data_IF_819929261147
#
_entry.id   IF_819929261147
#
_cell.length_a   1.000
_cell.length_b   1.000
_cell.length_c   1.000
_cell.angle_alpha   90.00
_cell.angle_beta   90.00
_cell.angle_gamma   90.00
#
_symmetry.space_group_name_H-M   'P 1'
#
loop_
_entity.id
_entity.type
_entity.pdbx_description
1 polymer ?
#
# COMPACT_ATOMS: atom_id res chain seq x y z
N UNK A 1 -1.28 -2.78 -16.73
CA UNK A 1 -0.76 -1.14 -16.39
C UNK A 1 -0.19 -0.82 -15.43
N UNK A 2 1.02 -0.25 -16.06
CA UNK A 2 2.33 0.46 -14.82
C UNK A 2 1.04 1.58 -14.00
N UNK A 3 2.18 1.89 -13.05
CA UNK A 3 1.70 3.00 -12.34
C UNK A 3 2.50 4.16 -12.24
N UNK A 4 2.60 5.18 -11.85
CA UNK A 4 3.94 6.14 -12.01
C UNK A 4 4.76 5.58 -10.95
N UNK A 5 6.29 6.20 -11.77
CA UNK A 5 7.01 5.99 -11.20
C UNK A 5 7.50 6.47 -9.52
N UNK A 6 6.54 7.79 -8.96
CA UNK A 6 6.60 8.46 -7.66
C UNK A 6 5.61 7.67 -7.09
N UNK A 7 4.82 6.90 -7.66
CA UNK A 7 3.59 6.02 -7.00
C UNK A 7 4.47 5.00 -6.73
N UNK A 8 5.30 4.27 -7.02
CA UNK A 8 5.77 3.14 -6.96
C UNK A 8 6.85 3.04 -5.76
N UNK A 9 7.75 4.37 -6.37
CA UNK A 9 8.81 4.78 -5.09
C UNK A 9 8.32 4.89 -3.81
N UNK A 10 7.53 5.59 -3.65
CA UNK A 10 6.78 5.80 -2.12
C UNK A 10 6.00 4.60 -1.95
N UNK A 11 5.74 3.65 -2.51
CA UNK A 11 5.26 2.35 -2.35
C UNK A 11 6.57 1.22 -1.84
N UNK A 12 7.27 1.19 -2.17
CA UNK A 12 8.13 0.73 -2.08
C UNK A 12 9.43 1.42 -0.43
N UNK A 13 9.55 2.67 -0.81
CA UNK A 13 9.52 3.39 0.61
C UNK A 13 8.55 3.03 1.38
N UNK A 14 7.27 3.01 1.80
CA UNK A 14 6.03 2.30 2.83
C UNK A 14 6.66 1.02 2.71
N UNK A 15 7.16 0.06 2.17
CA UNK A 15 7.15 -1.41 2.41
C UNK A 15 8.41 -1.53 3.37
N UNK A 16 9.47 -0.92 3.05
CA UNK A 16 10.48 -1.08 3.82
C UNK A 16 10.70 -0.62 5.22
N UNK A 17 9.83 0.79 5.56
CA UNK A 17 9.00 0.94 6.98
C UNK A 17 8.32 -0.12 7.71
N UNK A 18 8.00 -1.24 6.98
CA UNK A 18 6.98 -1.95 7.97
C UNK A 18 7.82 -3.26 8.23
N UNK A 19 7.24 -3.72 9.28
CA UNK A 19 7.69 -5.52 9.71
C UNK A 19 6.63 -6.18 9.04
N UNK A 20 7.10 -7.19 7.96
CA UNK A 20 5.98 -8.22 7.60
C UNK A 20 6.85 -9.34 7.86
N UNK A 21 6.42 -9.84 9.03
CA UNK A 21 6.55 -11.47 9.30
C UNK A 21 6.71 -12.34 8.27
N UNK A 22 4.82 -12.16 7.80
CA UNK A 22 4.27 -13.11 7.11
C UNK A 22 4.81 -12.88 5.23
N UNK A 23 5.61 -11.65 5.18
CA UNK A 23 5.92 -11.76 3.97
C UNK A 23 4.37 -11.62 3.37
N UNK A 24 3.42 -10.85 3.36
CA UNK A 24 2.12 -10.66 2.84
C UNK A 24 2.52 -9.68 1.71
N UNK A 25 3.61 -8.79 1.75
CA UNK A 25 4.12 -7.76 0.71
C UNK A 25 5.31 -8.47 -0.36
N UNK A 26 5.02 -9.68 -0.44
CA UNK A 26 5.64 -10.68 -1.58
C UNK A 26 5.45 -9.97 -3.09
N UNK A 27 4.32 -9.79 -3.52
CA UNK A 27 3.92 -9.14 -4.71
C UNK A 27 4.79 -8.06 -4.98
N UNK A 28 5.08 -7.06 -3.87
CA UNK A 28 5.20 -5.66 -4.27
C UNK A 28 6.51 -5.52 -4.86
N UNK A 29 6.68 -5.75 -5.86
CA UNK A 29 8.38 -5.70 -6.61
C UNK A 29 7.83 -5.32 -8.02
N UNK A 30 9.06 -4.99 -8.66
CA UNK A 30 8.92 -4.29 -10.37
C UNK A 30 8.06 -3.42 -10.99
N UNK A 31 7.82 -3.16 -11.97
CA UNK A 31 7.22 -1.97 -12.22
C UNK A 31 5.93 -2.04 -12.24
N UNK A 32 4.74 -2.82 -12.57
CA UNK A 32 3.59 -3.25 -12.22
C UNK A 32 3.09 -2.90 -11.10
N UNK A 33 3.01 -2.27 -10.53
CA UNK A 33 2.35 -1.66 -9.01
C UNK A 33 0.98 -1.85 -8.80
N UNK A 34 0.28 -1.32 -9.74
CA UNK A 34 -1.52 -1.79 -10.02
C UNK A 34 -1.58 -3.17 -9.92
N UNK A 35 -0.77 -4.06 -10.12
CA UNK A 35 -1.10 -5.59 -9.76
C UNK A 35 -0.47 -6.02 -8.69
N UNK A 36 -0.18 -5.15 -7.90
CA UNK A 36 0.39 -5.47 -6.71
C UNK A 36 -0.91 -5.95 -5.35
N UNK A 37 -0.74 -7.32 -4.80
CA UNK A 37 -1.66 -6.81 -3.71
C UNK A 37 -2.42 -5.92 -2.70
N UNK A 38 -3.69 -5.77 -2.65
CA UNK A 38 -3.56 -4.35 -1.81
C UNK A 38 -3.69 -3.48 -2.38
N UNK A 39 -3.15 -3.20 -4.00
CA UNK A 39 -2.58 -1.64 -4.40
C UNK A 39 -3.91 -1.60 -5.46
N UNK A 40 -4.97 -0.65 -5.07
CA UNK A 40 -5.91 -0.21 -6.03
C UNK A 40 -5.14 1.51 -6.98
N UNK A 41 -5.59 1.37 -8.44
CA UNK A 41 -5.07 2.44 -9.36
C UNK A 41 -6.03 3.08 -10.21
N UNK A 42 -6.38 4.45 -10.19
CA UNK A 42 -6.95 4.87 -11.50
C UNK A 42 -6.63 4.31 -13.01
N UNK A 43 -7.80 3.68 -13.39
CA UNK A 43 -7.80 2.68 -14.79
C UNK A 43 -7.68 3.78 -15.98
N UNK A 44 -7.40 5.14 -15.83
CA UNK A 44 -7.00 5.89 -16.81
C UNK A 44 -5.74 6.14 -16.79
N UNK A 45 -5.07 6.81 -15.71
CA UNK A 45 -4.09 7.44 -15.38
C UNK A 45 -2.81 6.52 -14.40
N UNK A 46 -3.26 5.54 -14.00
CA UNK A 46 -2.25 4.58 -13.31
C UNK A 46 -1.78 5.12 -12.22
N UNK A 47 -2.46 6.29 -11.69
CA UNK A 47 -2.32 6.71 -10.63
C UNK A 47 -2.73 5.67 -9.26
N UNK A 48 -1.95 5.51 -8.07
CA UNK A 48 -2.15 4.45 -7.04
C UNK A 48 -3.40 5.28 -6.27
N UNK A 49 -4.37 5.05 -6.01
CA UNK A 49 -5.33 5.89 -5.41
C UNK A 49 -5.91 4.55 -4.17
N UNK A 50 -5.48 3.77 -3.39
CA UNK A 50 -5.89 3.13 -2.18
C UNK A 50 -4.46 1.77 -1.91
N UNK A 51 -4.14 1.72 -0.99
CA UNK A 51 -3.49 0.96 -0.59
C UNK A 51 -4.18 -0.37 0.66
N UNK A 52 -4.55 -1.23 0.57
CA UNK A 52 -5.39 -2.27 1.51
C UNK A 52 -4.40 -3.27 1.80
N UNK A 53 -4.14 -3.16 3.37
CA UNK A 53 -3.33 -4.37 3.97
C UNK A 53 -4.05 -5.14 4.89
N UNK A 54 -5.27 -4.82 4.92
CA UNK A 54 -6.45 -6.04 5.78
C UNK A 54 -5.80 -7.35 4.97
N UNK A 55 -6.34 -8.10 6.33
CA UNK A 55 -6.15 -9.33 6.38
C UNK A 55 -7.14 -10.14 6.11
N UNK A 56 -7.68 -10.84 4.98
CA UNK A 56 -9.11 -11.36 4.80
C UNK A 56 -8.85 -12.75 5.62
N UNK A 57 -8.09 -13.54 6.48
CA UNK A 57 -8.34 -14.25 7.08
C UNK A 57 -8.52 -14.25 8.46
N UNK A 58 -8.72 -12.65 8.48
CA UNK A 58 -9.01 -12.57 10.47
C UNK A 58 -10.08 -12.11 10.47
N UNK A 59 -11.08 -13.37 10.74
CA UNK A 59 -12.54 -13.35 11.23
C UNK A 59 -12.83 -12.75 12.57
N UNK A 60 -13.31 -11.17 12.28
CA UNK A 60 -13.53 -10.52 13.59
C UNK A 60 -14.21 -11.10 14.71
N UNK A 61 -13.00 -10.79 15.60
CA UNK A 61 -13.55 -10.84 16.77
C UNK A 61 -12.79 -9.45 17.84
N UNK A 62 -11.67 -8.97 17.50
CA UNK A 62 -11.39 -7.98 17.63
C UNK A 62 -9.92 -7.51 16.99
N UNK A 63 -10.22 -6.32 16.64
CA UNK A 63 -8.67 -5.39 16.43
C UNK A 63 -9.09 -4.21 15.13
N UNK A 64 -8.86 -3.32 15.17
CA UNK A 64 -8.71 -1.99 14.28
C UNK A 64 -8.02 -2.51 12.68
N UNK A 65 -9.14 -2.75 11.62
CA UNK A 65 -9.26 -2.70 10.38
C UNK A 65 -8.63 -1.32 9.90
N UNK A 66 -7.11 -0.96 9.76
CA UNK A 66 -6.65 0.03 8.94
C UNK A 66 -6.55 -0.03 7.38
N UNK A 67 -7.16 0.50 7.17
CA UNK A 67 -7.01 0.69 5.49
C UNK A 67 -6.16 2.11 5.23
N UNK A 68 -5.38 2.21 4.68
CA UNK A 68 -4.55 3.45 4.77
C UNK A 68 -5.10 4.12 3.31
N UNK A 69 -5.83 5.14 3.20
CA UNK A 69 -5.48 5.86 1.53
C UNK A 69 -4.68 6.39 1.44
N UNK A 70 -4.28 6.54 0.38
CA UNK A 70 -3.01 7.41 0.29
C UNK A 70 -2.88 9.20 0.61
N UNK A 71 -4.53 9.22 0.42
CA UNK A 71 -4.80 10.67 0.76
C UNK A 71 -4.29 11.12 2.78
N UNK A 72 -4.04 9.54 2.95
CA UNK A 72 -4.02 9.58 5.02
C UNK A 72 -2.33 9.22 5.06
N UNK A 73 -1.48 9.18 3.96
CA UNK A 73 0.07 9.28 4.17
C UNK A 73 0.57 10.34 4.73
N UNK A 74 -0.34 11.87 4.76
CA UNK A 74 0.34 13.06 5.60
C UNK A 74 0.25 12.53 6.83
N UNK A 75 0.04 11.12 7.69
CA UNK A 75 0.10 11.46 8.74
C UNK A 75 2.01 10.66 8.90
N UNK A 76 2.26 10.00 7.80
CA UNK A 76 3.78 9.87 8.03
C UNK A 76 4.77 10.62 7.82
N UNK A 77 4.31 11.92 7.30
CA UNK A 77 5.07 13.50 7.18
C UNK A 77 4.72 14.40 8.26
N UNK A 78 3.61 13.76 9.12
CA UNK A 78 3.41 14.33 10.70
C UNK A 78 4.40 13.54 11.78
N UNK A 79 4.81 12.22 11.67
CA UNK A 79 5.92 11.55 12.72
C UNK A 79 7.45 11.87 11.59
N UNK A 80 7.40 12.92 11.31
CA UNK A 80 8.84 13.75 10.50
C UNK A 80 9.52 15.15 10.39
N UNK A 81 7.75 15.91 11.67
CA UNK A 81 8.42 16.67 12.01
C UNK A 81 8.21 17.30 13.93
#
# INVERSE_FOLDING_TARGET
>A
MNCLDSGREALINFKNGLHDPENRLFSWKGSNCCQWWGISCDSNTGVVIAVDLHDPHLQSHDSCSRSLVVDDVKWILVLSL
#
